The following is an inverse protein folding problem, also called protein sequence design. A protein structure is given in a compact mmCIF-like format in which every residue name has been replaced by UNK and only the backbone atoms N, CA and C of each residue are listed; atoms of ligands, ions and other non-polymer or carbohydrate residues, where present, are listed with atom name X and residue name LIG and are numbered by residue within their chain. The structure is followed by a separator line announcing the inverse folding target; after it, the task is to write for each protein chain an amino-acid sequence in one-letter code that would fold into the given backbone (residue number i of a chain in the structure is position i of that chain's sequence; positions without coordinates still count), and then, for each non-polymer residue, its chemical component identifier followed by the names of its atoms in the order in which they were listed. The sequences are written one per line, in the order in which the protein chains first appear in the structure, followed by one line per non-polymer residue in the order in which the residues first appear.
data_IF_962049036076
#
_entry.id   IF_962049036076
#
_cell.length_a   1.000
_cell.length_b   1.000
_cell.length_c   1.000
_cell.angle_alpha   90.00
_cell.angle_beta   90.00
_cell.angle_gamma   90.00
#
_symmetry.space_group_name_H-M   'P 1'
#
loop_
_entity.id
_entity.type
_entity.pdbx_description
1 polymer ?
#
# COMPACT_ATOMS: atom_id res chain seq x y z
N UNK A 1 2.85 4.20 13.39
CA UNK A 1 2.47 3.39 14.62
C UNK A 1 0.97 4.12 14.35
N UNK A 2 -0.20 3.21 13.77
CA UNK A 2 -1.61 3.58 13.67
C UNK A 2 -2.22 3.15 15.36
N UNK A 3 -3.01 4.20 15.13
CA UNK A 3 -4.30 3.70 16.07
C UNK A 3 -5.32 4.12 15.37
N UNK A 4 -6.45 2.71 16.07
CA UNK A 4 -8.03 3.62 15.95
C UNK A 4 -8.51 4.38 17.32
N UNK A 5 -9.07 5.44 17.47
CA UNK A 5 -9.55 6.52 18.34
C UNK A 5 -11.32 6.51 18.38
N UNK A 6 -11.83 6.65 19.22
CA UNK A 6 -13.40 6.87 19.53
C UNK A 6 -12.96 7.59 20.03
N UNK A 7 -14.86 8.93 19.77
CA UNK A 7 -14.91 9.76 20.67
C UNK A 7 -15.54 9.79 21.35
N UNK A 8 -15.00 10.39 23.39
CA UNK A 8 -15.86 10.24 24.15
C UNK A 8 -16.78 11.32 24.72
N UNK A 9 -16.55 12.72 24.38
CA UNK A 9 -16.98 13.69 24.11
C UNK A 9 -17.07 14.27 23.31
N UNK A 10 -17.97 14.71 22.76
CA UNK A 10 -18.46 15.60 21.55
C UNK A 10 -17.66 16.77 21.60
N UNK A 11 -16.55 17.05 21.03
CA UNK A 11 -15.70 17.89 20.27
C UNK A 11 -15.55 18.25 19.07
N UNK A 12 -14.90 19.51 18.32
CA UNK A 12 -14.70 19.94 17.00
C UNK A 12 -13.87 19.01 16.27
N UNK A 13 -13.14 17.83 17.22
CA UNK A 13 -12.06 17.07 16.63
C UNK A 13 -12.91 15.54 16.29
N UNK A 14 -13.43 15.32 17.31
CA UNK A 14 -14.48 13.69 16.91
C UNK A 14 -15.90 13.73 17.44
N UNK A 15 -16.84 13.49 17.00
CA UNK A 15 -17.80 13.22 17.73
C UNK A 15 -17.94 11.96 18.28
N UNK A 16 -18.75 12.22 19.47
CA UNK A 16 -19.16 10.89 20.19
C UNK A 16 -19.80 9.80 19.73
N UNK A 17 -18.95 8.36 20.16
CA UNK A 17 -18.88 7.34 19.28
C UNK A 17 -18.41 6.94 18.10
N UNK A 18 -18.11 8.26 17.14
CA UNK A 18 -17.02 8.08 15.89
C UNK A 18 -15.54 7.61 16.07
N UNK A 19 -15.81 6.32 14.92
CA UNK A 19 -14.18 5.69 15.02
C UNK A 19 -13.47 6.56 14.01
N UNK A 20 -11.98 6.26 14.48
CA UNK A 20 -11.31 6.83 13.33
C UNK A 20 -9.85 6.67 13.61
N UNK A 21 -9.34 6.22 12.78
CA UNK A 21 -8.05 5.84 12.36
C UNK A 21 -6.71 6.83 11.86
N UNK A 22 -5.94 7.39 12.84
CA UNK A 22 -5.12 8.03 12.77
C UNK A 22 -3.62 7.93 12.91
N UNK A 23 -2.35 8.62 12.86
CA UNK A 23 -1.24 7.90 13.49
C UNK A 23 -1.15 8.27 14.72
N UNK A 24 -0.61 7.88 16.20
CA UNK A 24 0.12 7.86 16.99
C UNK A 24 0.77 8.97 17.34
N UNK A 25 0.51 10.40 17.91
CA UNK A 25 1.53 11.79 17.50
C UNK A 25 0.99 12.18 19.31
N UNK A 26 2.20 13.19 19.91
CA UNK A 26 1.83 13.86 21.14
C UNK A 26 1.05 14.33 21.10
N UNK A 27 0.14 15.03 20.55
CA UNK A 27 -1.13 15.42 20.05
C UNK A 27 -2.04 14.74 20.54
N UNK A 28 -2.17 13.95 19.83
CA UNK A 28 -3.40 12.42 20.07
C UNK A 28 -3.16 11.96 21.18
N UNK A 29 -1.82 11.81 22.11
CA UNK A 29 -1.88 11.55 23.82
C UNK A 29 -1.81 12.24 24.51
N UNK A 30 -2.17 13.80 24.04
CA UNK A 30 -2.47 14.85 24.57
C UNK A 30 -4.51 14.87 25.28
N UNK A 31 -4.98 14.66 23.69
CA UNK A 31 -6.26 14.47 23.72
C UNK A 31 -6.59 13.08 24.17
N UNK A 32 -6.12 12.10 24.31
CA UNK A 32 -6.36 11.17 24.99
C UNK A 32 -6.28 11.18 27.14
N UNK A 33 -4.82 11.65 27.40
CA UNK A 33 -4.83 12.13 28.21
C UNK A 33 -6.23 13.14 28.77
N UNK A 34 -6.59 14.17 28.22
CA UNK A 34 -7.66 14.86 28.36
C UNK A 34 -8.95 13.69 28.97
N UNK A 35 -8.89 12.71 28.37
CA UNK A 35 -10.44 11.88 28.33
C UNK A 35 -11.52 12.04 27.21
N UNK A 36 -10.65 13.04 25.67
CA UNK A 36 -11.65 14.12 24.97
C UNK A 36 -11.63 12.25 23.82
N UNK A 37 -10.83 11.67 23.54
CA UNK A 37 -10.44 10.49 22.95
C UNK A 37 -10.43 9.41 23.46
N UNK A 38 -10.84 8.01 23.17
CA UNK A 38 -10.08 6.80 23.62
C UNK A 38 -9.77 5.76 22.59
N UNK A 39 -8.52 5.46 22.60
CA UNK A 39 -7.99 4.44 21.61
C UNK A 39 -8.81 2.91 22.22
N UNK A 40 -9.24 2.75 20.94
CA UNK A 40 -9.94 1.18 20.70
C UNK A 40 -9.19 0.31 20.22
N UNK A 41 -8.23 0.68 19.11
CA UNK A 41 -7.58 -0.11 18.18
C UNK A 41 -6.17 0.21 18.18
N UNK A 42 -5.01 -0.55 18.46
CA UNK A 42 -4.27 -0.53 17.91
C UNK A 42 -3.33 -1.16 16.79
N UNK A 43 -3.05 -0.33 15.86
CA UNK A 43 -2.48 -0.72 14.26
C UNK A 43 -0.92 -1.05 14.74
N UNK A 44 -0.16 -2.16 14.69
CA UNK A 44 0.85 -2.19 14.67
C UNK A 44 1.60 -2.40 13.43
N UNK A 45 2.53 -1.76 12.74
CA UNK A 45 3.31 -1.81 11.21
C UNK A 45 3.37 -3.54 11.51
N UNK A 46 2.87 -3.99 10.45
CA UNK A 46 3.12 -5.84 10.15
C UNK A 46 4.65 -5.86 9.92
N UNK A 47 4.93 -6.60 10.30
CA UNK A 47 6.78 -6.54 10.53
C UNK A 47 6.93 -7.27 8.99
N UNK A 48 7.88 -6.51 8.41
CA UNK A 48 8.36 -6.68 7.59
C UNK A 48 8.77 -7.91 7.12
N UNK A 49 7.84 -8.75 6.34
CA UNK A 49 8.68 -10.20 6.28
C UNK A 49 9.52 -10.15 5.33
N UNK A 50 11.17 -10.29 5.91
CA UNK A 50 12.11 -10.48 5.07
C UNK A 50 11.89 -11.31 3.82
N UNK A 51 11.38 -11.51 2.94
CA UNK A 51 11.58 -12.51 2.29
C UNK A 51 12.71 -13.36 2.76
N UNK A 52 12.75 -14.19 3.07
CA UNK A 52 13.83 -15.42 2.51
C UNK A 52 14.02 -15.79 1.14
N UNK A 53 15.22 -15.52 0.40
CA UNK A 53 15.17 -16.23 -0.92
C UNK A 53 15.11 -17.54 -1.07
N UNK A 54 14.23 -17.76 -0.82
CA UNK A 54 14.41 -19.65 -1.80
C UNK A 54 15.20 -19.77 -2.41
N UNK A 55 15.94 -20.77 -1.77
CA UNK A 55 17.48 -20.96 -2.44
C UNK A 55 16.72 -22.72 -3.67
N UNK A 56 15.83 -22.68 -3.99
CA UNK A 56 15.39 -23.66 -4.87
C UNK A 56 14.27 -23.08 -6.55
N UNK A 57 14.84 -21.70 -6.80
CA UNK A 57 14.52 -21.55 -8.21
C UNK A 57 15.61 -21.75 -9.08
N UNK A 58 16.20 -22.94 -8.90
CA UNK A 58 16.81 -23.88 -10.16
C UNK A 58 15.90 -24.70 -10.66
N UNK A 59 15.17 -24.08 -12.01
CA UNK A 59 14.93 -24.15 -13.00
C UNK A 59 13.14 -24.57 -13.69
N UNK A 60 12.76 -23.60 -14.20
CA UNK A 60 12.09 -24.13 -15.42
C UNK A 60 11.85 -22.88 -16.41
N UNK A 61 12.75 -22.42 -17.50
CA UNK A 61 11.68 -21.49 -18.47
C UNK A 61 11.28 -22.22 -19.32
N UNK A 62 9.80 -22.07 -19.63
CA UNK A 62 8.67 -22.56 -20.27
C UNK A 62 7.61 -22.22 -20.03
N UNK A 63 7.00 -21.55 -20.58
CA UNK A 63 6.06 -21.67 -22.27
C UNK A 63 6.21 -20.40 -23.16
N UNK A 64 6.66 -21.54 -24.55
CA UNK A 64 6.00 -20.90 -25.68
C UNK A 64 5.02 -19.96 -26.23
N UNK A 65 4.66 -18.93 -26.48
CA UNK A 65 3.66 -18.26 -27.18
C UNK A 65 3.47 -18.87 -28.62
N UNK A 66 2.46 -19.88 -28.73
CA UNK A 66 2.49 -19.79 -30.33
C UNK A 66 1.56 -18.92 -30.83
N UNK A 67 1.81 -18.18 -31.95
CA UNK A 67 1.25 -17.63 -33.05
C UNK A 67 0.04 -16.82 -33.31
N UNK A 68 0.36 -15.58 -33.85
CA UNK A 68 -0.68 -15.30 -34.61
C UNK A 68 -0.34 -13.95 -35.43
N UNK A 69 0.26 -14.16 -37.35
CA UNK A 69 -0.12 -13.01 -38.33
C UNK A 69 -0.29 -11.65 -38.05
N UNK A 70 1.05 -10.78 -39.24
CA UNK A 70 0.58 -9.86 -39.64
C UNK A 70 -0.28 -9.22 -40.41
N UNK A 71 -0.37 -7.53 -40.36
CA UNK A 71 -0.10 -7.24 -41.30
C UNK A 71 0.60 -6.11 -42.21
N UNK A 72 1.07 -6.45 -43.40
CA UNK A 72 1.86 -5.59 -44.07
C UNK A 72 0.67 -4.06 -44.19
N UNK A 73 2.01 -3.29 -44.46
CA UNK A 73 1.67 -1.99 -45.15
C UNK A 73 2.22 -1.12 -44.49
N UNK A 74 3.23 -0.03 -44.46
CA UNK A 74 4.06 0.22 -45.76
C UNK A 74 4.58 1.64 -45.93
N UNK A 75 5.73 1.83 -46.69
CA UNK A 75 6.60 3.18 -47.06
C UNK A 75 7.54 4.00 -45.62
N UNK A 76 8.89 3.80 -46.13
CA UNK A 76 9.54 4.96 -46.49
C UNK A 76 10.64 4.87 -47.15
N UNK A 77 11.13 5.47 -48.37
CA UNK A 77 12.22 5.39 -48.87
C UNK A 77 13.79 5.47 -47.68
N UNK A 78 14.84 5.03 -48.20
CA UNK A 78 16.12 6.21 -47.74
C UNK A 78 17.58 4.90 -48.10
N UNK A 79 18.06 5.18 -49.51
CA UNK A 79 19.35 5.88 -49.50
C UNK A 79 20.32 4.51 -49.18
N UNK A 80 20.85 3.85 -50.55
CA UNK A 80 22.20 4.65 -51.12
C UNK A 80 22.82 4.47 -50.17
N UNK A 81 24.34 3.18 -50.42
CA UNK A 81 25.77 2.96 -49.69
C UNK A 81 25.82 1.90 -49.84
N UNK A 82 26.70 0.91 -50.41
CA UNK A 82 28.38 1.00 -51.23
C UNK A 82 27.93 0.49 -51.86
#
# INVERSE_FOLDING_TARGET
MRVTIEGVASTDVLERGEQTTVEWTDYLRGLVRAGLVRVVEWHHPAPVEVAQPDPDDAGAPEPEPVEQAAPKRARRRAADQE
#
